data_IF_680096873761
#
_entry.id   IF_680096873761
#
_cell.length_a   1.000
_cell.length_b   1.000
_cell.length_c   1.000
_cell.angle_alpha   90.00
_cell.angle_beta   90.00
_cell.angle_gamma   90.00
#
_symmetry.space_group_name_H-M   'P 1'
#
loop_
_entity.id
_entity.type
_entity.pdbx_description
1 polymer ?
#
# COMPACT_ATOMS: atom_id res chain seq x y z
N UNK A 1 -11.81 50.00 -31.36
CA UNK A 1 -11.15 50.30 -30.34
C UNK A 1 -10.98 48.63 -29.01
N UNK A 2 -9.83 49.31 -28.72
CA UNK A 2 -9.09 47.40 -27.85
C UNK A 2 -9.34 47.25 -26.66
N UNK A 3 -10.22 46.14 -26.43
CA UNK A 3 -10.10 45.33 -24.74
C UNK A 3 -9.88 43.53 -25.45
N UNK A 4 -9.06 42.89 -25.86
CA UNK A 4 -9.26 41.64 -25.51
C UNK A 4 -7.71 41.22 -25.28
N UNK A 5 -6.88 41.77 -24.39
CA UNK A 5 -5.32 41.25 -24.45
C UNK A 5 -5.32 40.67 -22.48
N UNK A 6 -6.00 40.96 -21.64
CA UNK A 6 -5.83 40.76 -20.49
C UNK A 6 -6.47 39.43 -19.82
N UNK A 7 -7.36 38.44 -20.25
CA UNK A 7 -7.87 37.40 -19.82
C UNK A 7 -7.14 36.04 -20.14
N UNK A 8 -5.83 35.79 -21.01
CA UNK A 8 -5.43 34.86 -21.34
C UNK A 8 -3.84 34.97 -20.41
N UNK A 9 -3.34 36.23 -19.67
CA UNK A 9 -2.44 36.20 -18.73
C UNK A 9 -3.12 35.27 -17.26
N UNK A 10 -4.24 35.67 -16.96
CA UNK A 10 -4.50 35.16 -15.96
C UNK A 10 -4.69 33.61 -15.94
N UNK A 11 -4.87 33.01 -16.71
CA UNK A 11 -4.98 31.45 -16.57
C UNK A 11 -3.65 30.45 -16.75
N UNK A 12 -2.45 31.80 -17.73
CA UNK A 12 -1.15 30.93 -17.34
C UNK A 12 -0.49 31.00 -16.15
N UNK A 13 -1.02 32.36 -15.17
CA UNK A 13 -0.25 32.37 -14.28
C UNK A 13 -0.88 31.25 -13.07
N UNK A 14 -2.09 30.65 -13.14
CA UNK A 14 -2.68 29.84 -12.20
C UNK A 14 -2.03 28.38 -13.06
N UNK A 15 -1.93 28.13 -14.15
CA UNK A 15 -1.23 26.79 -14.68
C UNK A 15 -0.08 27.12 -14.04
N UNK A 16 0.96 27.94 -14.15
CA UNK A 16 2.71 28.22 -13.75
C UNK A 16 2.54 27.49 -12.09
N UNK A 17 1.21 28.54 -11.11
CA UNK A 17 1.07 27.98 -9.69
C UNK A 17 0.71 26.43 -9.48
N UNK A 18 0.21 25.96 -10.11
CA UNK A 18 0.03 24.20 -10.38
C UNK A 18 0.91 23.77 -10.42
N UNK A 19 1.69 23.92 -11.30
CA UNK A 19 2.60 23.14 -11.96
C UNK A 19 3.89 23.32 -11.15
N UNK A 20 4.05 24.61 -10.29
CA UNK A 20 5.09 24.98 -8.87
C UNK A 20 4.61 24.09 -7.82
N UNK A 21 3.27 23.84 -7.93
CA UNK A 21 2.48 22.87 -6.50
C UNK A 21 2.77 21.17 -6.82
N UNK A 22 2.92 21.68 -7.85
CA UNK A 22 3.62 19.69 -7.93
C UNK A 22 4.56 19.62 -8.27
N UNK A 23 5.42 20.26 -8.69
CA UNK A 23 6.89 20.52 -8.55
C UNK A 23 7.57 20.49 -7.18
N UNK A 24 6.25 21.10 -6.20
CA UNK A 24 6.74 21.13 -4.70
C UNK A 24 6.27 19.49 -4.16
N UNK A 25 5.43 18.80 -4.44
CA UNK A 25 4.68 17.90 -3.95
C UNK A 25 5.70 16.52 -4.82
N UNK A 26 6.25 16.69 -5.27
CA UNK A 26 7.00 15.87 -6.25
C UNK A 26 8.54 16.25 -5.72
N UNK A 27 8.99 17.34 -5.19
CA UNK A 27 10.20 17.47 -4.55
C UNK A 27 10.08 16.72 -2.71
N UNK A 28 8.95 17.09 -2.41
CA UNK A 28 8.80 16.25 -0.86
C UNK A 28 8.71 14.57 -0.87
N UNK A 29 8.54 14.55 -2.19
CA UNK A 29 8.67 12.59 -2.43
C UNK A 29 10.09 11.98 -1.99
N UNK A 30 10.93 13.20 -3.19
CA UNK A 30 12.30 12.78 -3.05
C UNK A 30 13.35 13.25 -2.47
N UNK A 31 12.89 13.90 -1.59
CA UNK A 31 13.24 14.42 -0.43
C UNK A 31 13.44 13.27 0.70
N UNK A 32 12.59 12.02 0.71
CA UNK A 32 12.83 11.05 1.76
C UNK A 32 13.43 10.03 2.00
N UNK A 33 14.25 9.93 0.52
CA UNK A 33 15.03 8.93 0.32
C UNK A 33 16.62 8.71 0.93
N UNK A 34 16.87 10.72 1.38
CA UNK A 34 18.25 10.74 1.78
C UNK A 34 18.63 10.32 3.05
N UNK A 35 17.68 10.31 4.04
CA UNK A 35 17.19 10.25 5.47
C UNK A 35 17.50 9.10 5.57
N UNK A 36 16.87 8.05 5.25
CA UNK A 36 17.05 6.39 5.45
C UNK A 36 18.72 5.97 5.39
N UNK A 37 19.24 6.16 4.66
CA UNK A 37 20.77 5.98 4.24
C UNK A 37 21.63 6.39 5.70
N UNK A 38 21.38 7.95 5.86
CA UNK A 38 22.14 8.65 6.83
C UNK A 38 21.55 7.58 8.10
N UNK A 39 20.44 7.31 8.37
CA UNK A 39 20.30 6.58 9.63
C UNK A 39 20.70 5.16 9.97
N UNK A 40 20.41 4.43 8.38
CA UNK A 40 20.79 2.94 8.18
C UNK A 40 22.49 2.81 9.04
N UNK A 41 23.17 4.09 8.36
CA UNK A 41 24.63 4.21 8.69
C UNK A 41 24.98 4.57 10.08
N UNK A 42 24.13 5.63 10.59
CA UNK A 42 23.96 5.88 12.09
C UNK A 42 23.60 4.45 12.65
N UNK A 43 22.78 3.82 12.62
CA UNK A 43 22.53 2.47 13.42
C UNK A 43 23.62 1.30 13.72
N UNK A 44 24.21 1.64 12.58
CA UNK A 44 25.24 0.31 12.47
C UNK A 44 26.31 0.80 13.06
N UNK A 45 26.37 1.99 13.61
CA UNK A 45 27.70 2.80 14.46
C UNK A 45 27.22 2.37 15.68
N UNK A 46 26.03 2.91 16.44
CA UNK A 46 25.44 2.34 17.25
C UNK A 46 25.78 1.01 17.91
N UNK A 47 25.59 -0.21 16.58
CA UNK A 47 25.08 -1.23 16.99
C UNK A 47 26.76 -1.93 17.34
N UNK A 48 27.86 -1.25 16.73
CA UNK A 48 29.06 -1.23 17.01
C UNK A 48 29.47 -0.28 18.40
N UNK A 49 28.89 0.08 18.94
CA UNK A 49 29.14 1.14 20.15
C UNK A 49 28.43 -0.25 21.29
N UNK A 50 27.57 -0.83 21.14
CA UNK A 50 27.19 -1.68 21.84
C UNK A 50 28.29 -2.81 21.96
N UNK A 51 28.58 -3.41 20.92
CA UNK A 51 29.48 -4.37 21.11
C UNK A 51 30.99 -3.87 21.54
N UNK A 52 31.38 -2.06 21.48
CA UNK A 52 32.46 -1.68 22.00
C UNK A 52 31.91 -2.07 23.99
N UNK A 53 30.85 -1.43 24.11
CA UNK A 53 30.49 -0.99 25.44
C UNK A 53 30.57 -2.38 26.33
N UNK A 54 30.17 -3.04 25.98
CA UNK A 54 30.09 -4.82 26.33
C UNK A 54 31.19 -5.12 26.44
N UNK A 55 32.74 -4.94 25.53
CA UNK A 55 33.72 -5.45 25.63
C UNK A 55 34.53 -4.77 26.53
N UNK A 56 34.43 -3.28 26.97
CA UNK A 56 35.23 -2.67 28.31
C UNK A 56 34.53 -3.22 29.12
N UNK A 57 33.06 -3.26 29.70
CA UNK A 57 33.03 -3.94 30.61
C UNK A 57 32.53 -5.24 31.30
N UNK A 58 33.41 -6.07 30.02
CA UNK A 58 34.19 -7.32 30.37
C UNK A 58 35.38 -7.44 30.78
N UNK A 59 36.20 -5.92 30.63
CA UNK A 59 37.70 -5.82 31.02
C UNK A 59 38.14 -5.89 29.82
N UNK A 60 38.18 -6.04 28.17
CA UNK A 60 38.59 -5.85 27.71
C UNK A 60 38.51 -4.70 26.29
N UNK A 61 39.96 -4.03 26.20
CA UNK A 61 39.65 -3.03 25.84
C UNK A 61 40.77 -3.33 24.44
N UNK A 62 40.83 -4.26 24.45
CA UNK A 62 42.13 -4.67 23.04
C UNK A 62 41.13 -4.94 21.66
N UNK A 63 40.28 -6.19 22.10
CA UNK A 63 39.92 -6.77 21.22
C UNK A 63 38.93 -6.08 20.19
N UNK A 64 38.48 -6.20 19.15
CA UNK A 64 37.59 -5.17 17.68
C UNK A 64 36.55 -5.75 17.99
N UNK A 65 35.59 -5.18 17.61
CA UNK A 65 34.21 -5.22 17.19
C UNK A 65 34.43 -5.56 15.92
N UNK A 66 34.07 -6.93 14.90
CA UNK A 66 34.01 -6.85 13.63
C UNK A 66 32.97 -6.07 13.22
N UNK A 67 33.44 -5.62 11.25
CA UNK A 67 32.38 -5.49 10.69
C UNK A 67 30.83 -5.69 11.32
N UNK A 68 29.79 -5.04 11.55
CA UNK A 68 28.48 -5.46 11.45
C UNK A 68 27.55 -6.10 10.10
N UNK A 69 27.07 -6.96 10.28
CA UNK A 69 26.32 -7.31 9.19
C UNK A 69 25.07 -7.27 9.02
N UNK A 70 24.56 -6.64 8.10
CA UNK A 70 23.20 -6.96 7.83
C UNK A 70 22.65 -8.34 7.27
N UNK A 71 22.03 -8.93 8.21
CA UNK A 71 21.51 -10.61 7.90
C UNK A 71 20.11 -10.67 7.14
N UNK A 72 19.81 -9.61 7.05
CA UNK A 72 17.85 -9.15 7.31
C UNK A 72 17.38 -8.07 6.87
N UNK A 73 15.89 -7.82 6.19
CA UNK A 73 16.04 -6.37 6.32
C UNK A 73 16.25 -5.47 7.37
N UNK A 74 15.74 -6.11 8.85
CA UNK A 74 15.80 -5.23 9.88
C UNK A 74 16.59 -6.11 10.79
N UNK A 75 17.34 -7.04 10.75
CA UNK A 75 18.44 -7.66 11.74
C UNK A 75 19.82 -7.54 11.34
N UNK A 76 20.56 -7.36 12.27
CA UNK A 76 21.97 -7.39 12.60
C UNK A 76 22.56 -8.22 13.11
N UNK A 77 24.24 -8.42 12.70
CA UNK A 77 24.50 -9.33 13.79
C UNK A 77 26.19 -8.52 14.51
N UNK A 78 26.29 -8.46 15.22
CA UNK A 78 27.64 -7.89 16.04
C UNK A 78 28.89 -9.16 16.40
N UNK A 79 29.87 -9.16 15.64
CA UNK A 79 30.64 -10.16 15.92
C UNK A 79 32.43 -9.43 16.60
N UNK A 80 32.88 -10.33 17.18
CA UNK A 80 34.19 -10.24 18.28
C UNK A 80 35.13 -11.16 17.82
N UNK A 81 36.59 -9.96 17.70
CA UNK A 81 37.60 -11.01 17.12
C UNK A 81 38.13 -12.06 18.50
N UNK A 82 37.79 -11.63 19.33
CA UNK A 82 38.30 -12.73 20.74
C UNK A 82 36.92 -13.19 21.44
N UNK A 83 37.39 -14.20 22.18
CA UNK A 83 36.24 -15.19 23.29
C UNK A 83 35.58 -13.92 24.26
N UNK A 84 34.35 -13.47 24.00
CA UNK A 84 33.15 -12.84 24.73
C UNK A 84 32.77 -13.40 26.13
N UNK A 85 33.55 -12.67 27.07
CA UNK A 85 32.33 -12.90 28.04
C UNK A 85 31.85 -11.70 28.71
N UNK A 86 30.79 -11.76 29.16
CA UNK A 86 29.48 -10.92 29.44
C UNK A 86 28.45 -10.77 30.81
N UNK A 87 27.91 -9.73 31.58
CA UNK A 87 27.01 -9.48 32.08
C UNK A 87 25.57 -9.00 31.40
N UNK A 88 24.37 -10.55 31.29
CA UNK A 88 23.19 -10.33 30.76
C UNK A 88 22.89 -8.92 30.76
N UNK A 89 23.11 -8.31 32.10
CA UNK A 89 22.40 -6.73 32.59
C UNK A 89 23.42 -5.84 32.05
N UNK A 90 23.90 -5.91 32.03
CA UNK A 90 25.58 -4.76 31.27
C UNK A 90 24.82 -4.63 29.26
N UNK A 91 24.38 -5.82 28.98
CA UNK A 91 23.87 -6.08 27.53
C UNK A 91 22.42 -5.71 27.66
N UNK A 92 21.68 -5.44 28.26
CA UNK A 92 20.29 -5.02 28.34
C UNK A 92 20.95 -3.68 28.45
N UNK A 93 21.22 -2.94 29.52
CA UNK A 93 21.53 -1.96 29.84
C UNK A 93 21.51 -0.74 28.93
N UNK A 94 22.74 -1.25 28.45
CA UNK A 94 23.82 -0.83 27.40
C UNK A 94 22.87 -0.78 25.86
N UNK A 95 22.18 -1.26 25.91
CA UNK A 95 21.44 -1.93 24.31
C UNK A 95 20.30 -0.77 24.12
N UNK A 96 19.11 -0.83 25.55
CA UNK A 96 18.73 0.01 26.27
C UNK A 96 18.69 1.29 25.80
N UNK A 97 20.04 1.67 26.54
CA UNK A 97 20.36 3.28 26.33
C UNK A 97 20.81 3.64 25.01
N UNK A 98 21.31 2.89 24.20
CA UNK A 98 21.99 3.38 22.59
C UNK A 98 20.87 3.32 21.99
N UNK A 99 20.54 2.17 21.85
CA UNK A 99 19.02 2.31 20.80
C UNK A 99 17.92 3.45 21.47
N UNK A 100 17.53 3.60 22.43
CA UNK A 100 17.05 4.49 23.10
C UNK A 100 16.70 5.78 22.19
N UNK A 101 18.88 6.04 21.43
CA UNK A 101 18.61 7.27 20.77
C UNK A 101 18.40 7.18 19.13
N UNK A 102 18.12 6.02 18.81
CA UNK A 102 17.73 5.73 17.38
C UNK A 102 16.61 5.86 16.91
N UNK A 103 16.11 6.63 16.40
CA UNK A 103 15.01 7.05 15.79
C UNK A 103 14.17 5.84 15.26
N UNK A 104 14.90 5.23 14.29
CA UNK A 104 14.15 4.15 13.40
C UNK A 104 14.23 2.49 14.70
N UNK A 105 14.82 3.03 16.02
CA UNK A 105 14.41 1.94 16.92
C UNK A 105 12.92 1.80 17.20
N UNK A 106 12.45 0.92 16.99
CA UNK A 106 10.87 0.14 17.22
C UNK A 106 11.48 -0.67 18.49
N UNK A 107 10.64 -1.71 18.70
CA UNK A 107 10.83 -2.77 19.72
C UNK A 107 11.45 -3.70 18.84
N UNK A 108 12.56 -4.44 19.75
CA UNK A 108 13.41 -5.16 19.34
C UNK A 108 13.84 -6.50 19.97
N UNK A 109 14.64 -7.74 19.38
CA UNK A 109 14.75 -8.85 19.99
C UNK A 109 16.57 -8.68 19.84
N UNK A 110 16.86 -8.82 20.82
CA UNK A 110 18.33 -9.24 20.78
C UNK A 110 18.64 -10.67 21.47
N UNK A 111 19.03 -11.62 20.02
CA UNK A 111 19.74 -13.22 20.81
C UNK A 111 21.37 -13.34 20.85
N UNK A 112 21.79 -13.77 21.60
CA UNK A 112 23.59 -14.62 21.89
C UNK A 112 23.54 -15.42 21.06
N UNK A 113 24.23 -15.85 20.38
CA UNK A 113 24.03 -16.98 19.76
C UNK A 113 25.69 -17.34 20.10
N UNK A 114 25.89 -18.84 20.11
CA UNK A 114 26.71 -19.66 19.94
C UNK A 114 27.45 -19.63 18.51
N UNK A 115 28.87 -19.35 18.43
CA UNK A 115 29.54 -19.55 17.00
C UNK A 115 29.17 -20.67 16.18
N UNK A 116 29.31 -21.52 16.72
CA UNK A 116 29.51 -22.94 16.22
C UNK A 116 27.99 -23.89 15.84
N UNK A 117 27.30 -23.43 16.38
CA UNK A 117 25.85 -24.47 16.03
C UNK A 117 24.82 -23.48 16.36
N UNK A 118 25.66 -21.81 16.13
CA UNK A 118 23.92 -20.92 16.35
C UNK A 118 23.14 -20.76 17.21
N UNK A 119 22.80 -22.58 18.51
CA UNK A 119 21.97 -22.12 19.59
C UNK A 119 22.04 -20.89 20.19
N UNK A 120 20.93 -20.44 20.80
CA UNK A 120 20.88 -19.22 21.93
C UNK A 120 21.09 -19.51 22.81
N UNK A 121 22.47 -18.91 23.13
CA UNK A 121 23.34 -18.79 24.96
C UNK A 121 22.28 -17.75 25.65
N UNK A 122 21.41 -16.62 24.92
CA UNK A 122 20.52 -15.75 25.98
C UNK A 122 20.19 -15.18 24.80
N UNK A 123 19.23 -14.10 25.63
CA UNK A 123 18.27 -13.79 24.63
C UNK A 123 17.40 -12.83 25.62
N UNK A 124 16.85 -11.19 25.17
CA UNK A 124 15.85 -10.22 25.61
C UNK A 124 14.86 -9.56 24.45
N UNK A 125 13.87 -9.33 24.53
CA UNK A 125 13.11 -8.56 24.38
C UNK A 125 12.58 -7.08 25.11
N UNK A 126 12.87 -6.11 24.13
CA UNK A 126 12.38 -5.13 24.48
C UNK A 126 11.37 -4.27 23.62
N UNK A 127 10.29 -3.59 24.07
CA UNK A 127 9.09 -3.06 23.74
C UNK A 127 9.07 -1.57 24.31
N UNK A 128 8.42 -0.60 23.57
CA UNK A 128 7.98 0.39 23.52
C UNK A 128 7.14 0.68 24.84
N UNK A 129 6.03 -0.76 24.80
CA UNK A 129 5.09 -1.29 25.83
C UNK A 129 6.02 -2.21 27.13
N UNK A 130 6.51 -1.10 28.19
CA UNK A 130 7.35 -1.93 28.95
C UNK A 130 6.75 -3.07 29.57
N UNK A 131 5.43 -2.97 29.55
CA UNK A 131 5.06 -4.89 29.92
C UNK A 131 5.54 -6.20 29.16
N UNK A 132 5.87 -5.78 28.19
CA UNK A 132 6.02 -6.82 26.65
C UNK A 132 7.53 -7.03 27.11
N UNK A 133 8.25 -6.33 27.81
CA UNK A 133 9.89 -6.37 27.95
C UNK A 133 9.86 -7.77 28.92
N UNK A 134 10.77 -9.02 28.08
CA UNK A 134 11.12 -10.07 28.41
C UNK A 134 12.86 -10.12 28.88
N UNK A 135 13.09 -9.73 29.94
CA UNK A 135 14.73 -10.09 30.30
C UNK A 135 14.34 -10.97 31.26
N UNK A 136 15.56 -12.28 31.20
CA UNK A 136 15.95 -13.08 32.36
C UNK A 136 17.33 -12.97 32.19
N UNK A 137 17.85 -14.04 33.51
CA UNK A 137 19.29 -14.40 33.79
C UNK A 137 20.11 -13.30 34.39
N UNK A 138 19.60 -12.12 34.77
CA UNK A 138 19.74 -11.02 35.65
C UNK A 138 20.49 -11.66 36.50
N UNK A 139 21.96 -10.63 36.88
CA UNK A 139 22.91 -11.27 37.90
C UNK A 139 23.93 -12.38 37.41
N UNK A 140 23.65 -13.01 36.41
CA UNK A 140 24.64 -14.48 36.16
C UNK A 140 25.60 -14.06 35.01
N UNK A 141 26.84 -13.95 35.04
CA UNK A 141 28.24 -13.44 34.38
C UNK A 141 27.98 -15.00 33.06
N UNK A 142 28.08 -14.66 31.90
CA UNK A 142 27.98 -15.82 30.57
C UNK A 142 29.58 -16.15 30.94
N UNK A 143 30.35 -17.35 30.72
CA UNK A 143 31.47 -17.80 30.27
C UNK A 143 31.97 -17.42 29.19
N UNK A 144 33.40 -16.91 29.39
CA UNK A 144 34.27 -17.00 27.95
C UNK A 144 33.58 -17.72 27.10
N UNK A 145 33.25 -17.38 26.24
CA UNK A 145 33.10 -18.47 24.57
C UNK A 145 32.85 -17.92 23.40
N UNK A 146 32.66 -18.28 22.36
CA UNK A 146 32.25 -17.55 20.67
C UNK A 146 30.97 -17.15 20.42
N UNK A 147 30.65 -16.06 21.08
CA UNK A 147 29.63 -15.14 20.74
C UNK A 147 29.42 -14.31 19.57
N UNK A 148 28.01 -14.69 19.11
CA UNK A 148 27.43 -13.65 18.09
C UNK A 148 26.35 -13.17 18.38
N UNK A 149 26.15 -11.45 18.10
CA UNK A 149 25.01 -10.88 19.38
C UNK A 149 23.95 -10.54 17.95
N UNK A 150 22.52 -11.26 17.51
CA UNK A 150 21.85 -10.60 16.53
C UNK A 150 20.75 -9.69 17.16
N UNK A 151 20.54 -8.43 16.39
CA UNK A 151 19.68 -7.54 16.77
C UNK A 151 18.59 -7.48 15.90
N UNK A 152 17.51 -7.99 16.30
CA UNK A 152 16.37 -7.44 15.31
C UNK A 152 15.06 -6.39 15.68
N UNK A 153 15.16 -5.76 14.34
CA UNK A 153 14.17 -4.68 14.98
C UNK A 153 12.93 -4.92 14.50
N UNK A 154 11.45 -4.72 15.11
CA UNK A 154 10.31 -4.49 14.59
C UNK A 154 10.19 -4.29 13.45
N UNK A 155 10.07 -4.66 12.10
CA UNK A 155 9.77 -3.67 11.20
C UNK A 155 8.58 -2.50 11.43
N UNK A 156 9.58 -0.79 11.26
CA UNK A 156 8.29 -0.05 11.21
C UNK A 156 7.81 -0.19 9.63
N UNK A 157 7.12 -0.80 9.62
CA UNK A 157 6.27 -0.85 8.59
C UNK A 157 6.18 0.38 7.74
N UNK A 158 6.54 0.81 6.80
CA UNK A 158 6.00 2.26 6.13
C UNK A 158 4.32 2.36 5.93
N UNK A 159 4.05 3.06 7.36
CA UNK A 159 2.56 2.98 7.35
C UNK A 159 2.24 4.35 6.23
N UNK A 160 2.57 3.95 5.22
CA UNK A 160 1.22 4.31 4.10
C UNK A 160 -0.46 4.04 4.81
N UNK A 161 -0.57 5.33 5.60
CA UNK A 161 -2.17 5.53 6.35
C UNK A 161 -1.59 5.01 7.73
N UNK A 162 -1.26 5.93 8.25
CA UNK A 162 -1.66 6.53 9.92
C UNK A 162 -1.28 8.02 9.99
N UNK A 163 -1.62 8.98 8.77
CA UNK A 163 -1.57 10.37 8.54
C UNK A 163 -3.10 10.52 7.88
N UNK A 164 -3.96 10.38 8.70
CA UNK A 164 -5.41 10.79 8.17
C UNK A 164 -5.45 12.52 6.88
N UNK A 165 -4.42 13.29 7.81
CA UNK A 165 -3.92 14.48 6.54
C UNK A 165 -3.91 14.00 4.97
N UNK A 166 -2.70 13.53 5.00
CA UNK A 166 -2.54 13.32 3.45
C UNK A 166 -3.25 12.34 2.40
N UNK A 167 -4.18 11.84 2.52
CA UNK A 167 -5.40 10.94 1.98
C UNK A 167 -6.17 12.03 1.45
N UNK A 168 -6.36 12.98 2.48
CA UNK A 168 -7.28 13.68 2.44
C UNK A 168 -7.13 15.22 1.34
N UNK A 169 -5.54 15.38 1.17
CA UNK A 169 -5.85 16.55 0.33
C UNK A 169 -5.62 16.25 -1.57
N UNK A 170 -5.46 14.96 -1.52
CA UNK A 170 -5.22 14.60 -3.08
C UNK A 170 -6.57 14.60 -3.91
N UNK A 171 -8.06 14.14 -3.14
CA UNK A 171 -9.47 14.53 -3.57
C UNK A 171 -9.51 15.40 -3.40
N UNK A 172 -8.93 16.93 -2.85
CA UNK A 172 -9.41 18.27 -2.51
C UNK A 172 -8.86 18.84 -3.55
N UNK A 173 -7.84 18.41 -3.96
CA UNK A 173 -6.67 18.96 -5.38
C UNK A 173 -7.90 18.45 -6.61
N UNK A 174 -7.98 16.78 -6.56
CA UNK A 174 -8.73 16.54 -7.47
C UNK A 174 -10.32 17.57 -7.86
N UNK A 175 -10.91 17.38 -6.61
CA UNK A 175 -12.44 18.25 -6.92
C UNK A 175 -12.27 19.95 -7.41
N UNK A 176 -11.08 20.52 -6.93
CA UNK A 176 -11.16 21.70 -7.13
C UNK A 176 -10.78 21.88 -8.79
N UNK A 177 -9.35 21.11 -9.13
CA UNK A 177 -8.79 20.33 -10.10
C UNK A 177 -10.59 20.33 -11.44
N UNK A 178 -11.50 19.22 -10.61
CA UNK A 178 -12.42 19.34 -11.28
C UNK A 178 -13.94 19.97 -11.32
N UNK A 179 -13.49 21.22 -10.23
CA UNK A 179 -14.56 22.54 -10.76
C UNK A 179 -13.78 23.43 -11.89
N UNK A 180 -12.69 23.53 -11.99
CA UNK A 180 -12.38 24.74 -12.78
C UNK A 180 -11.92 23.78 -14.12
N UNK A 181 -12.28 22.36 -14.09
CA UNK A 181 -12.05 22.19 -16.02
C UNK A 181 -13.88 21.69 -16.31
N UNK A 182 -14.90 22.11 -15.13
CA UNK A 182 -16.19 22.17 -16.18
C UNK A 182 -16.66 22.86 -16.22
N UNK A 183 -15.99 23.67 -17.00
CA UNK A 183 -16.79 24.85 -18.09
C UNK A 183 -16.19 25.41 -19.00
N UNK A 184 -16.37 24.61 -20.36
CA UNK A 184 -16.60 25.21 -21.91
C UNK A 184 -17.39 23.62 -22.67
N UNK A 185 -18.54 23.84 -22.92
CA UNK A 185 -19.22 23.16 -23.67
C UNK A 185 -19.11 23.49 -24.90
N UNK A 186 -18.15 23.40 -26.35
CA UNK A 186 -18.05 23.63 -27.52
C UNK A 186 -19.06 22.18 -27.96
N UNK A 187 -20.06 22.89 -28.91
CA UNK A 187 -21.78 22.71 -29.06
C UNK A 187 -20.70 21.84 -30.48
N UNK A 188 -21.63 20.23 -30.73
CA UNK A 188 -21.57 19.10 -31.86
C UNK A 188 -20.58 19.63 -32.67
N UNK A 189 -19.69 18.72 -32.69
CA UNK A 189 -20.08 17.69 -34.69
C UNK A 189 -19.19 16.61 -34.14
N UNK A 190 -20.48 15.33 -34.67
CA UNK A 190 -19.84 13.70 -34.60
C UNK A 190 -18.95 13.82 -36.66
N UNK A 191 -18.24 12.43 -36.99
CA UNK A 191 -17.51 11.64 -35.73
C UNK A 191 -16.07 11.68 -35.88
N UNK A 192 -15.47 11.07 -35.34
CA UNK A 192 -14.41 9.93 -35.99
C UNK A 192 -14.11 8.92 -34.57
N UNK A 193 -14.08 7.76 -35.14
CA UNK A 193 -13.76 6.14 -33.93
C UNK A 193 -12.29 6.10 -33.60
N UNK A 194 -12.55 6.22 -32.64
CA UNK A 194 -11.68 4.62 -31.91
C UNK A 194 -11.37 4.86 -30.50
N UNK A 195 -11.41 3.69 -29.70
CA UNK A 195 -11.33 3.14 -28.18
C UNK A 195 -11.99 3.97 -27.45
N UNK A 196 -13.26 3.85 -27.41
CA UNK A 196 -14.11 3.69 -26.08
C UNK A 196 -14.69 2.50 -26.03
N UNK A 197 -14.61 1.86 -24.19
CA UNK A 197 -15.43 0.57 -24.20
C UNK A 197 -17.06 1.21 -24.07
N UNK A 198 -17.10 1.56 -25.02
CA UNK A 198 -19.00 1.72 -25.34
C UNK A 198 -19.77 0.88 -26.36
N UNK A 199 -21.07 0.00 -25.50
CA UNK A 199 -21.54 -0.84 -26.11
C UNK A 199 -23.05 -0.44 -26.20
N UNK A 200 -23.32 -0.51 -27.87
CA UNK A 200 -24.76 -0.28 -27.58
C UNK A 200 -25.46 -1.00 -27.54
N UNK A 201 -26.54 -1.26 -26.62
CA UNK A 201 -27.48 -2.39 -26.62
C UNK A 201 -29.07 -1.57 -26.76
N UNK A 202 -29.45 -2.13 -27.82
CA UNK A 202 -30.90 -0.98 -28.50
C UNK A 202 -30.78 0.06 -28.27
N UNK A 203 -31.46 0.74 -27.64
CA UNK A 203 -31.84 2.37 -27.17
C UNK A 203 -30.75 2.61 -26.00
N UNK A 204 -30.55 1.56 -25.33
CA UNK A 204 -29.10 1.92 -23.75
C UNK A 204 -27.95 1.91 -24.52
N UNK A 205 -26.93 3.05 -24.27
CA UNK A 205 -25.37 2.67 -24.05
C UNK A 205 -24.73 2.98 -22.99
N UNK A 206 -24.15 1.69 -23.49
CA UNK A 206 -23.21 1.46 -21.89
C UNK A 206 -22.17 1.73 -21.60
N UNK A 207 -21.33 2.76 -21.04
CA UNK A 207 -20.11 2.87 -20.66
C UNK A 207 -19.65 1.95 -19.95
N UNK A 208 -18.20 1.36 -20.08
CA UNK A 208 -17.92 0.50 -18.69
C UNK A 208 -16.91 1.23 -18.34
N UNK A 209 -16.58 2.42 -18.92
CA UNK A 209 -15.36 3.35 -18.33
C UNK A 209 -15.74 3.74 -17.17
N UNK A 210 -17.00 4.71 -17.67
CA UNK A 210 -18.06 5.83 -16.56
C UNK A 210 -18.59 5.17 -16.12
N UNK A 211 -18.96 3.19 -16.25
CA UNK A 211 -19.81 2.70 -15.19
C UNK A 211 -21.03 3.73 -15.43
N UNK A 212 -21.94 3.90 -16.67
CA UNK A 212 -22.93 4.18 -16.72
C UNK A 212 -23.98 3.93 -17.74
N UNK A 213 -24.93 3.74 -17.87
CA UNK A 213 -26.13 3.47 -18.88
C UNK A 213 -26.72 4.95 -19.29
N UNK A 214 -27.02 5.39 -20.69
CA UNK A 214 -27.33 6.05 -21.22
C UNK A 214 -28.81 5.58 -22.04
N UNK A 215 -30.07 5.70 -21.65
CA UNK A 215 -31.17 5.36 -22.11
C UNK A 215 -32.15 6.20 -22.12
N UNK A 216 -32.76 7.03 -22.84
CA UNK A 216 -33.63 8.28 -23.33
C UNK A 216 -33.45 9.20 -22.67
N UNK A 217 -31.75 9.44 -22.78
CA UNK A 217 -31.40 10.98 -22.05
C UNK A 217 -30.96 10.54 -20.79
N UNK A 218 -31.18 9.98 -19.81
CA UNK A 218 -31.29 9.68 -18.39
C UNK A 218 -30.09 8.69 -18.34
N UNK A 219 -29.27 9.11 -17.57
CA UNK A 219 -27.78 8.54 -16.89
C UNK A 219 -28.20 7.91 -15.74
N UNK A 220 -27.70 6.44 -15.68
CA UNK A 220 -27.85 5.47 -14.50
C UNK A 220 -26.48 5.31 -14.11
N UNK A 221 -26.38 5.28 -13.19
CA UNK A 221 -25.08 4.81 -12.21
C UNK A 221 -25.17 3.51 -12.31
N UNK A 222 -23.90 2.79 -12.67
CA UNK A 222 -23.21 0.89 -12.50
C UNK A 222 -22.46 1.17 -10.91
N UNK A 223 -22.39 0.19 -9.79
CA UNK A 223 -21.12 -0.44 -8.86
C UNK A 223 -20.40 -1.40 -10.14
N UNK A 224 -19.34 -1.43 -9.36
CA UNK A 224 -18.35 -2.10 -10.23
C UNK A 224 -18.95 -3.48 -10.73
N UNK A 225 -19.34 -4.09 -10.00
CA UNK A 225 -19.52 -5.46 -9.89
C UNK A 225 -20.94 -5.12 -11.10
N UNK A 226 -21.73 -4.28 -11.19
CA UNK A 226 -22.95 -4.68 -11.66
C UNK A 226 -22.50 -4.25 -13.38
N UNK A 227 -21.00 -3.09 -13.46
CA UNK A 227 -20.39 -3.19 -14.82
C UNK A 227 -19.57 -4.34 -15.31
N UNK A 228 -19.13 -5.10 -14.46
CA UNK A 228 -18.41 -5.87 -14.86
C UNK A 228 -19.17 -6.93 -15.28
N UNK A 229 -20.64 -7.51 -14.50
CA UNK A 229 -21.28 -8.22 -14.85
C UNK A 229 -22.01 -7.75 -16.21
N UNK A 230 -22.18 -6.45 -16.34
CA UNK A 230 -23.02 -6.13 -17.91
C UNK A 230 -22.11 -5.96 -18.76
N UNK A 231 -20.74 -6.06 -18.91
CA UNK A 231 -19.48 -6.11 -19.56
C UNK A 231 -19.24 -7.18 -20.36
N UNK A 232 -19.52 -8.38 -19.81
CA UNK A 232 -19.76 -9.58 -19.56
C UNK A 232 -20.24 -10.17 -20.88
N UNK A 233 -21.75 -9.49 -20.03
CA UNK A 233 -23.54 -9.69 -20.81
C UNK A 233 -23.14 -8.44 -22.90
N UNK A 234 -22.48 -7.49 -22.43
CA UNK A 234 -22.61 -6.71 -23.82
C UNK A 234 -21.06 -7.11 -24.67
N UNK A 235 -20.39 -8.05 -24.11
CA UNK A 235 -19.65 -9.11 -25.02
C UNK A 235 -20.05 -9.89 -25.93
N UNK A 236 -21.00 -10.59 -25.13
CA UNK A 236 -21.79 -11.76 -25.87
C UNK A 236 -23.08 -11.45 -25.82
N UNK A 237 -23.23 -10.76 -26.70
CA UNK A 237 -25.05 -10.28 -26.56
C UNK A 237 -25.29 -11.24 -26.98
N UNK A 238 -26.95 -11.92 -27.00
CA UNK A 238 -27.82 -13.09 -27.08
C UNK A 238 -26.57 -14.17 -26.97
N UNK A 239 -25.60 -14.15 -26.21
CA UNK A 239 -25.54 -15.29 -25.96
C UNK A 239 -25.65 -16.16 -24.94
N UNK A 240 -26.08 -17.51 -24.35
CA UNK A 240 -26.16 -17.80 -23.22
C UNK A 240 -24.81 -17.83 -22.40
N UNK A 241 -24.73 -17.42 -21.26
CA UNK A 241 -23.49 -17.34 -19.91
C UNK A 241 -23.82 -18.04 -19.69
N UNK A 242 -22.82 -18.95 -18.97
CA UNK A 242 -23.06 -20.01 -17.95
C UNK A 242 -23.16 -19.64 -16.49
N UNK A 243 -23.80 -19.74 -15.73
CA UNK A 243 -23.73 -19.73 -14.19
C UNK A 243 -22.74 -19.71 -13.58
N UNK A 244 -22.06 -21.00 -13.92
CA UNK A 244 -20.37 -20.84 -12.87
C UNK A 244 -19.67 -19.94 -13.87
N UNK A 245 -19.27 -19.64 -14.78
CA UNK A 245 -18.72 -18.85 -15.28
C UNK A 245 -18.70 -17.48 -15.17
N UNK A 246 -20.07 -16.78 -14.53
CA UNK A 246 -20.29 -15.80 -13.63
C UNK A 246 -20.12 -15.22 -12.77
N UNK A 247 -19.84 -16.73 -12.02
CA UNK A 247 -19.63 -16.69 -10.37
C UNK A 247 -18.13 -16.74 -9.83
N UNK A 248 -17.58 -17.00 -11.39
CA UNK A 248 -15.81 -17.41 -11.47
C UNK A 248 -15.32 -15.91 -11.60
N UNK A 249 -15.95 -15.40 -12.54
CA UNK A 249 -15.24 -13.84 -12.99
C UNK A 249 -15.41 -12.67 -12.52
N UNK A 250 -16.92 -12.62 -11.51
CA UNK A 250 -17.12 -11.43 -9.92
C UNK A 250 -16.17 -11.78 -9.18
N UNK A 251 -15.95 -13.32 -8.75
CA UNK A 251 -15.56 -13.61 -7.39
C UNK A 251 -13.98 -13.89 -7.79
N UNK A 252 -13.71 -14.24 -8.50
CA UNK A 252 -11.70 -13.98 -8.67
C UNK A 252 -10.94 -13.16 -8.00
N UNK A 253 -11.43 -11.93 -8.19
CA UNK A 253 -10.48 -10.61 -8.45
C UNK A 253 -10.39 -10.23 -7.04
N UNK A 254 -11.66 -10.39 -6.09
CA UNK A 254 -12.13 -9.78 -5.07
C UNK A 254 -11.75 -10.15 -3.88
N UNK A 255 -10.99 -11.18 -3.66
CA UNK A 255 -10.70 -11.70 -2.41
C UNK A 255 -11.29 -12.42 -1.38
N UNK A 256 -13.04 -11.94 -1.53
CA UNK A 256 -13.52 -12.07 -0.88
C UNK A 256 -15.04 -12.79 -1.09
N UNK A 257 -14.75 -14.05 -0.35
CA UNK A 257 -16.14 -15.15 -0.18
C UNK A 257 -17.04 -14.10 0.74
N UNK A 258 -17.86 -13.21 0.15
CA UNK A 258 -19.04 -12.49 0.50
C UNK A 258 -20.51 -12.86 0.52
N UNK A 259 -21.45 -13.70 0.67
CA UNK A 259 -22.54 -14.27 0.57
C UNK A 259 -23.18 -13.84 0.17
N UNK A 260 -23.21 -13.09 -1.00
CA UNK A 260 -24.64 -12.06 -1.77
C UNK A 260 -24.33 -13.00 -2.70
N UNK A 261 -25.70 -13.48 -3.66
CA UNK A 261 -25.51 -14.30 -4.46
C UNK A 261 -26.00 -13.74 -5.82
N UNK A 262 -25.35 -14.28 -7.19
CA UNK A 262 -25.30 -14.02 -8.16
C UNK A 262 -26.82 -12.91 -8.91
N UNK A 263 -27.60 -13.53 -8.04
CA UNK A 263 -29.19 -13.59 -8.57
C UNK A 263 -29.61 -11.76 -7.86
N UNK A 264 -29.23 -12.02 -7.11
CA UNK A 264 -29.12 -10.61 -6.39
C UNK A 264 -28.88 -9.01 -7.57
N UNK A 265 -27.41 -9.38 -8.03
CA UNK A 265 -27.07 -8.57 -9.33
C UNK A 265 -27.76 -8.54 -10.35
N UNK A 266 -27.86 -9.76 -11.10
CA UNK A 266 -28.87 -9.94 -12.03
C UNK A 266 -30.30 -9.12 -11.79
N UNK A 267 -30.62 -9.39 -10.46
CA UNK A 267 -32.21 -8.74 -10.12
C UNK A 267 -31.89 -6.94 -10.43
N UNK A 268 -30.75 -6.38 -9.90
CA UNK A 268 -30.18 -5.06 -9.42
C UNK A 268 -30.05 -4.65 -11.35
N UNK A 269 -29.58 -5.43 -12.04
CA UNK A 269 -29.55 -5.14 -13.58
C UNK A 269 -30.51 -4.92 -13.91
N UNK A 270 -31.57 -6.09 -13.61
CA UNK A 270 -32.97 -5.62 -14.46
C UNK A 270 -33.54 -4.66 -14.40
N UNK A 271 -33.53 -4.12 -13.13
CA UNK A 271 -34.05 -2.98 -12.76
C UNK A 271 -33.62 -1.48 -13.54
N UNK A 272 -32.62 -1.46 -13.46
CA UNK A 272 -31.70 -0.50 -13.99
C UNK A 272 -32.20 -0.71 -15.82
N UNK A 273 -32.34 -1.93 -16.59
CA UNK A 273 -31.83 -2.06 -17.87
C UNK A 273 -33.99 -2.16 -18.61
N UNK A 274 -34.78 -2.48 -17.10
CA UNK A 274 -36.00 -2.07 -17.48
C UNK A 274 -37.08 -1.05 -18.18
N UNK A 275 -35.68 0.21 -18.45
CA UNK A 275 -36.21 1.23 -18.84
C UNK A 275 -36.36 1.43 -20.63
N UNK A 276 -35.74 0.39 -21.55
CA UNK A 276 -35.74 -0.09 -22.69
C UNK A 276 -36.57 -1.89 -22.51
N UNK A 277 -37.50 -1.70 -23.08
CA UNK A 277 -38.23 -3.21 -23.00
C UNK A 277 -37.16 -3.82 -24.48
N UNK A 278 -36.57 -3.78 -24.83
CA UNK A 278 -35.88 -4.23 -26.26
C UNK A 278 -34.61 -5.21 -25.31
N UNK A 279 -34.07 -5.01 -24.01
CA UNK A 279 -32.93 -5.22 -23.64
C UNK A 279 -33.80 -5.49 -21.90
N UNK A 280 -33.36 -7.20 -22.37
CA UNK A 280 -33.49 -7.91 -21.09
C UNK A 280 -32.60 -9.25 -20.89
N UNK A 281 -32.57 -9.15 -19.28
CA UNK A 281 -31.67 -10.97 -19.14
C UNK A 281 -32.55 -11.25 -18.96
N UNK A 282 -32.33 -12.77 -19.96
CA UNK A 282 -33.51 -13.94 -19.14
C UNK A 282 -32.73 -15.00 -18.62
N UNK A 283 -33.47 -15.59 -17.90
CA UNK A 283 -32.70 -16.79 -17.58
C UNK A 283 -33.30 -18.33 -18.58
N UNK A 284 -32.18 -18.81 -18.70
CA UNK A 284 -31.91 -19.95 -19.42
C UNK A 284 -32.18 -21.40 -18.69
N UNK A 285 -32.82 -22.10 -18.48
CA UNK A 285 -32.82 -22.84 -17.74
C UNK A 285 -32.53 -24.31 -17.54
N UNK A 286 -31.76 -24.27 -16.78
CA UNK A 286 -30.50 -25.52 -16.83
C UNK A 286 -29.01 -25.42 -17.23
N UNK A 287 -28.69 -23.56 -17.62
CA UNK A 287 -27.20 -23.39 -18.22
C UNK A 287 -27.27 -22.06 -17.48
N UNK A 288 -27.60 -21.04 -17.43
CA UNK A 288 -27.52 -19.91 -17.28
C UNK A 288 -28.52 -18.47 -17.19
N UNK A 289 -27.69 -17.22 -18.35
CA UNK A 289 -28.46 -16.28 -18.33
C UNK A 289 -27.65 -15.89 -19.79
N UNK A 290 -28.73 -14.97 -20.31
CA UNK A 290 -28.67 -14.46 -21.70
C UNK A 290 -29.16 -13.20 -21.36
N UNK A 291 -28.28 -12.04 -21.73
CA UNK A 291 -28.78 -10.90 -22.33
C UNK A 291 -29.66 -10.72 -23.73
N UNK A 292 -30.81 -10.59 -23.74
CA UNK A 292 -31.69 -10.55 -25.28
C UNK A 292 -31.76 -9.00 -25.38
N UNK A 293 -31.05 -8.69 -26.78
CA UNK A 293 -31.02 -7.12 -27.44
C UNK A 293 -32.35 -7.43 -28.70
N UNK A 294 -33.24 -6.87 -28.46
CA UNK A 294 -34.81 -7.18 -29.42
C UNK A 294 -34.25 -6.06 -30.53
N UNK A 295 -34.12 -6.38 -31.63
CA UNK A 295 -34.50 -5.40 -33.34
C UNK A 295 -35.02 -4.48 -33.13
#
# INVERSE_FOLDING_TARGET
MHVSQNLISGKRKYLLALILLFISVIGVAFGIREDDDFDIARREVLLRRIGHELLLQSGDSKSRVLPVNKIAADEYQIRFENNLTFQPDSLVNTTRRLLAKDPLAGDYVVNVLNCGNASVAYGFAISGNKKDDIVACSGRVQPAACYMINIRFEPKGLLIAKNGYLLGSLPFLAFVGFIFLRSVKPGRTLPDLQSSNTFSLGQVLFDAKNRNLLINGKTIDLTGTETRLLLIFASSPNETIERSRLQKEIWEDEGVIVGRSLDMFISKLRKKLELDPKVKIVVVRGKGYKLEIGS
#
